data_IF_979218319351
#
_entry.id   IF_979218319351
#
_cell.length_a   1.000
_cell.length_b   1.000
_cell.length_c   1.000
_cell.angle_alpha   90.00
_cell.angle_beta   90.00
_cell.angle_gamma   90.00
#
_symmetry.space_group_name_H-M   'P 1'
#
loop_
_entity.id
_entity.type
_entity.pdbx_description
1 polymer ?
#
# COMPACT_ATOMS: atom_id res chain seq x y z
N UNK A 1 6.40 16.68 3.43
CA UNK A 1 5.29 16.93 3.12
C UNK A 1 4.71 16.30 4.19
N UNK A 2 3.45 16.49 4.79
CA UNK A 2 2.58 16.49 5.80
C UNK A 2 1.56 15.12 5.53
N UNK A 3 1.61 14.24 6.38
CA UNK A 3 0.84 12.89 6.47
C UNK A 3 -0.53 12.99 6.61
N UNK A 4 -1.05 13.93 6.82
CA UNK A 4 -2.09 14.65 6.27
C UNK A 4 -2.73 14.74 5.76
N UNK A 5 -1.99 15.42 4.28
CA UNK A 5 -2.33 15.79 3.04
C UNK A 5 -3.03 14.12 2.25
N UNK A 6 -2.26 12.91 2.90
CA UNK A 6 -2.83 11.71 2.16
C UNK A 6 -4.02 11.06 2.71
N UNK A 7 -4.79 10.79 2.00
CA UNK A 7 -5.85 9.99 2.56
C UNK A 7 -6.12 8.40 1.62
N UNK A 8 -6.16 7.28 2.66
CA UNK A 8 -6.32 5.86 2.33
C UNK A 8 -7.51 5.95 1.74
N UNK A 9 -8.18 5.10 1.19
CA UNK A 9 -9.41 4.19 1.33
C UNK A 9 -8.94 2.70 0.35
N UNK A 10 -9.92 1.90 0.67
CA UNK A 10 -9.73 0.32 0.61
C UNK A 10 -11.17 0.10 -0.22
N UNK A 11 -10.95 -1.04 -1.68
CA UNK A 11 -12.21 -1.14 -2.09
C UNK A 11 -11.87 -2.51 -2.04
N UNK A 12 -12.87 -3.31 -1.76
CA UNK A 12 -13.49 -4.74 -1.79
C UNK A 12 -15.00 -5.47 -2.29
N UNK A 13 -14.66 -5.85 -3.36
CA UNK A 13 -16.30 -6.16 -3.16
C UNK A 13 -16.03 -8.16 -4.50
N UNK A 14 -17.40 -8.78 -4.00
CA UNK A 14 -17.09 -10.09 -4.54
C UNK A 14 -16.44 -10.78 -6.02
N UNK A 15 -16.47 -9.86 -6.68
CA UNK A 15 -16.15 -9.66 -8.01
C UNK A 15 -14.53 -9.10 -8.87
N UNK A 16 -14.33 -8.01 -7.37
CA UNK A 16 -13.65 -7.26 -7.89
C UNK A 16 -12.19 -7.34 -7.37
N UNK A 17 -10.93 -7.11 -8.01
CA UNK A 17 -9.56 -6.75 -7.31
C UNK A 17 -9.71 -6.14 -6.30
N UNK A 18 -9.17 -6.56 -4.53
CA UNK A 18 -9.56 -5.78 -3.75
C UNK A 18 -8.12 -4.56 -4.21
N UNK A 19 -8.43 -3.27 -3.64
CA UNK A 19 -7.91 -1.98 -4.28
C UNK A 19 -7.21 -0.97 -2.82
N UNK A 20 -6.15 -0.69 -2.98
CA UNK A 20 -6.07 0.47 -2.25
C UNK A 20 -5.64 1.53 -3.14
N UNK A 21 -6.39 2.92 -2.54
CA UNK A 21 -6.16 4.18 -3.05
C UNK A 21 -5.64 4.66 -2.48
N UNK A 22 -4.41 5.65 -2.77
CA UNK A 22 -3.53 6.79 -1.73
C UNK A 22 -4.17 8.08 -2.34
N UNK A 23 -5.05 8.96 -2.01
CA UNK A 23 -5.20 9.90 -2.33
C UNK A 23 -4.67 11.19 -1.97
N UNK A 24 -3.67 12.32 -2.60
CA UNK A 24 -3.28 13.24 -2.00
C UNK A 24 -3.48 14.73 -2.71
N UNK A 25 -4.18 15.32 -1.20
CA UNK A 25 -5.09 16.87 -1.60
C UNK A 25 -3.88 18.04 -1.51
N UNK A 26 -2.57 17.57 -1.81
CA UNK A 26 -1.68 19.01 -0.82
C UNK A 26 -1.14 19.46 -2.03
N UNK A 27 0.52 20.32 -1.70
CA UNK A 27 0.74 20.72 -2.91
C UNK A 27 1.62 20.31 -4.28
N UNK A 28 0.95 19.66 -5.28
CA UNK A 28 1.01 18.87 -6.19
C UNK A 28 2.48 18.71 -6.62
N UNK A 29 3.51 19.78 -6.78
CA UNK A 29 4.41 19.46 -7.51
C UNK A 29 5.22 18.80 -6.36
N UNK A 30 5.41 19.25 -5.46
CA UNK A 30 6.29 18.55 -4.45
C UNK A 30 6.04 17.06 -3.98
N UNK A 31 4.85 16.63 -3.93
CA UNK A 31 4.75 14.62 -4.61
C UNK A 31 5.00 14.50 -6.25
N UNK A 32 4.43 15.21 -7.13
CA UNK A 32 4.95 14.61 -8.24
C UNK A 32 6.60 14.37 -8.49
N UNK A 33 7.11 15.53 -8.06
CA UNK A 33 8.89 15.32 -8.29
C UNK A 33 9.48 13.97 -7.02
N UNK A 34 8.25 13.29 -6.67
CA UNK A 34 9.02 11.99 -5.56
C UNK A 34 8.28 10.34 -6.43
N UNK A 35 7.19 10.82 -7.52
CA UNK A 35 6.62 9.83 -8.47
C UNK A 35 7.79 9.91 -9.47
N UNK A 36 8.80 10.06 -9.42
CA UNK A 36 9.69 10.77 -11.32
C UNK A 36 10.92 10.04 -10.03
N UNK A 37 11.65 9.38 -11.10
CA UNK A 37 13.28 9.09 -10.90
C UNK A 37 14.16 10.03 -11.40
N UNK A 38 15.05 10.17 -11.75
CA UNK A 38 16.18 10.96 -11.78
C UNK A 38 16.28 12.01 -13.03
N UNK A 39 15.89 10.82 -14.06
CA UNK A 39 15.19 10.93 -15.51
C UNK A 39 14.02 11.79 -15.99
N UNK A 40 13.03 12.06 -14.78
CA UNK A 40 11.85 12.68 -14.62
C UNK A 40 10.85 11.86 -14.81
N UNK A 41 10.95 10.54 -15.43
CA UNK A 41 10.26 9.42 -15.83
C UNK A 41 9.28 8.93 -14.49
N UNK A 42 8.01 8.39 -14.90
CA UNK A 42 7.22 7.71 -13.86
C UNK A 42 8.51 6.77 -12.78
N UNK A 43 7.89 6.56 -11.72
CA UNK A 43 9.06 5.28 -11.07
C UNK A 43 8.72 3.91 -11.33
N UNK A 44 9.22 3.48 -11.89
CA UNK A 44 8.84 1.57 -11.86
C UNK A 44 7.94 1.00 -10.80
N UNK A 45 6.54 0.81 -11.03
CA UNK A 45 5.78 0.18 -10.02
C UNK A 45 6.87 -1.30 -9.49
N UNK A 46 7.53 -1.92 -9.88
CA UNK A 46 7.58 -3.29 -9.82
C UNK A 46 8.69 -3.11 -8.51
N UNK A 47 9.41 -1.40 -8.35
CA UNK A 47 10.59 -1.74 -7.76
C UNK A 47 9.99 -0.58 -6.68
N UNK A 48 8.81 -0.51 -6.02
CA UNK A 48 7.72 0.14 -5.17
C UNK A 48 7.12 -1.35 -4.49
N UNK A 49 8.00 -1.15 -2.98
CA UNK A 49 7.03 -2.07 -1.68
C UNK A 49 6.30 -0.97 -0.92
N UNK A 50 5.21 -2.37 -0.88
CA UNK A 50 4.11 -1.17 0.58
C UNK A 50 3.73 -2.10 1.50
N UNK A 51 3.82 -1.77 2.44
CA UNK A 51 3.75 -1.80 3.53
C UNK A 51 2.84 -1.29 4.72
N UNK A 52 2.81 -1.96 6.03
CA UNK A 52 1.69 -1.75 6.88
C UNK A 52 2.60 -1.75 8.12
N UNK A 53 2.30 -0.37 8.91
CA UNK A 53 2.83 -0.92 10.27
C UNK A 53 1.98 -0.14 11.82
N UNK A 54 1.25 -1.28 12.76
CA UNK A 54 0.41 -1.12 13.20
C UNK A 54 0.95 -0.16 14.52
N UNK A 55 0.27 1.06 15.01
CA UNK A 55 0.07 1.79 16.13
C UNK A 55 0.21 1.26 17.06
N UNK A 56 -1.31 0.37 17.39
CA UNK A 56 -1.59 -0.20 18.40
C UNK A 56 -1.27 -1.91 18.27
N UNK A 57 -1.60 -3.12 19.57
CA UNK A 57 -1.18 -4.02 18.91
C UNK A 57 -2.05 -5.06 18.02
N UNK A 58 -2.96 -4.38 17.88
CA UNK A 58 -3.99 -5.42 17.06
C UNK A 58 -4.74 -4.98 15.74
N UNK A 59 -5.15 -5.50 14.64
CA UNK A 59 -5.14 -5.09 13.01
C UNK A 59 -6.98 -5.61 13.45
N UNK A 60 -7.58 -4.14 13.63
CA UNK A 60 -8.89 -4.58 14.28
C UNK A 60 -9.53 -3.10 14.01
N UNK A 61 -10.94 -2.68 13.70
CA UNK A 61 -11.52 -2.14 13.61
C UNK A 61 -11.41 -0.83 14.46
N UNK A 62 -11.33 0.18 14.34
CA UNK A 62 -10.86 1.34 15.27
C UNK A 62 -9.42 1.14 15.70
N UNK A 63 -8.52 0.56 15.26
CA UNK A 63 -6.93 0.50 15.08
C UNK A 63 -6.65 1.58 14.10
N UNK A 64 -5.36 1.99 14.46
CA UNK A 64 -4.23 2.66 13.75
C UNK A 64 -2.80 2.04 13.23
N UNK A 65 -2.81 2.44 12.25
CA UNK A 65 -1.18 2.58 11.73
C UNK A 65 -0.92 3.30 10.44
N UNK A 66 0.21 2.94 10.12
CA UNK A 66 0.56 4.01 8.60
C UNK A 66 1.17 2.69 7.79
N UNK A 67 0.51 3.24 6.70
CA UNK A 67 0.97 2.57 5.47
C UNK A 67 1.89 3.70 4.76
N UNK A 68 3.37 3.24 4.46
CA UNK A 68 4.48 3.13 3.64
C UNK A 68 4.73 2.58 2.47
N UNK A 69 5.02 3.39 1.73
CA UNK A 69 5.89 3.25 -0.16
C UNK A 69 7.14 3.42 0.28
N UNK A 70 8.04 2.58 -0.53
CA UNK A 70 9.33 2.56 -0.29
C UNK A 70 9.77 2.08 -1.74
N UNK A 71 10.86 2.78 -2.18
CA UNK A 71 11.23 2.04 -3.53
C UNK A 71 12.68 1.05 -3.01
N UNK A 72 12.43 -0.74 -3.27
CA UNK A 72 13.22 -0.92 -2.84
C UNK A 72 14.16 -1.40 -3.31
N UNK A 73 14.90 -0.60 -4.21
CA UNK A 73 16.19 -0.61 -4.99
C UNK A 73 17.46 0.09 -4.04
N UNK A 74 16.64 1.54 -3.84
CA UNK A 74 17.53 2.63 -3.79
C UNK A 74 17.16 3.09 -1.90
N UNK A 75 16.57 2.35 -1.42
CA UNK A 75 15.44 2.66 0.03
C UNK A 75 14.69 3.58 0.16
N UNK A 76 14.81 4.64 -0.89
CA UNK A 76 13.95 5.93 -0.74
C UNK A 76 12.41 6.06 -0.48
N UNK A 77 12.06 6.82 0.36
CA UNK A 77 11.20 6.86 0.97
C UNK A 77 9.98 7.81 -0.32
N UNK A 78 8.89 7.54 -0.65
CA UNK A 78 7.76 7.65 -1.56
C UNK A 78 6.57 8.19 -0.74
N UNK A 79 5.82 7.68 0.31
CA UNK A 79 4.86 7.96 1.06
C UNK A 79 4.65 7.55 2.22
N UNK A 80 4.31 8.53 2.77
CA UNK A 80 3.49 7.47 4.20
C UNK A 80 2.01 8.17 4.11
N UNK A 81 0.91 7.10 4.37
CA UNK A 81 -0.47 7.91 5.37
C UNK A 81 -0.71 7.17 6.67
N UNK A 82 -1.41 7.87 7.34
CA UNK A 82 -2.36 6.88 8.46
C UNK A 82 -3.62 6.20 7.97
N UNK A 83 -3.75 4.89 8.31
CA UNK A 83 -4.45 4.49 7.55
C UNK A 83 -5.64 3.49 9.39
N UNK A 84 -7.01 3.29 9.08
CA UNK A 84 -7.36 2.16 10.19
C UNK A 84 -6.85 0.99 9.90
N UNK A 85 -6.73 0.30 10.82
CA UNK A 85 -6.17 -1.04 10.85
C UNK A 85 -7.37 -1.87 9.95
N UNK A 86 -8.81 -1.42 10.20
CA UNK A 86 -9.58 -2.28 9.84
C UNK A 86 -9.92 -2.20 8.40
N UNK A 87 -9.78 -1.30 7.84
CA UNK A 87 -9.38 -1.47 6.55
C UNK A 87 -8.35 -2.31 5.78
N UNK A 88 -7.13 -2.55 6.61
CA UNK A 88 -6.06 -3.35 5.96
C UNK A 88 -6.38 -4.53 6.13
N UNK A 89 -7.19 -4.97 7.87
CA UNK A 89 -7.83 -6.47 7.90
C UNK A 89 -8.59 -6.81 6.45
N UNK A 90 -9.60 -5.86 6.34
CA UNK A 90 -10.49 -6.19 4.57
C UNK A 90 -9.45 -5.99 3.74
N UNK A 91 -8.40 -5.63 3.34
CA UNK A 91 -8.12 -5.96 2.00
C UNK A 91 -7.52 -7.12 2.24
N UNK A 92 -6.97 -7.66 3.32
CA UNK A 92 -6.02 -9.06 3.43
C UNK A 92 -6.86 -9.75 3.34
N UNK A 93 -8.14 -10.01 3.77
CA UNK A 93 -8.87 -10.97 3.79
C UNK A 93 -9.34 -11.17 2.28
N UNK A 94 -10.53 -9.98 1.88
CA UNK A 94 -10.97 -9.76 0.30
C UNK A 94 -9.52 -10.55 -0.63
N UNK A 95 -7.91 -10.43 -0.70
CA UNK A 95 -6.98 -10.52 -1.39
C UNK A 95 -6.91 -12.20 -1.30
N UNK A 96 -6.94 -12.99 0.20
CA UNK A 96 -6.48 -14.10 0.35
C UNK A 96 -8.01 -14.81 0.05
N UNK A 97 -8.78 -14.36 -0.26
CA UNK A 97 -10.20 -15.04 -0.99
C UNK A 97 -9.95 -15.30 -2.38
N UNK A 98 -9.65 -14.00 -2.65
CA UNK A 98 -9.43 -13.79 -4.31
C UNK A 98 -8.39 -14.67 -5.10
N UNK A 99 -7.94 -16.12 -4.01
CA UNK A 99 -6.33 -16.44 -4.42
C UNK A 99 -6.82 -17.39 -5.84
N UNK A 100 -7.73 -17.81 -6.22
CA UNK A 100 -8.29 -18.24 -7.30
C UNK A 100 -7.92 -17.07 -8.56
N UNK A 101 -6.77 -17.65 -9.06
CA UNK A 101 -5.61 -17.85 -10.64
C UNK A 101 -6.13 -16.22 -10.88
N UNK A 102 -5.96 -15.40 -10.20
CA UNK A 102 -5.86 -13.94 -10.88
C UNK A 102 -4.18 -13.70 -11.68
N UNK A 103 -3.79 -13.85 -13.06
CA UNK A 103 -2.55 -13.89 -13.09
C UNK A 103 -1.98 -12.07 -12.60
N UNK A 104 -2.87 -11.56 -12.53
CA UNK A 104 -2.48 -10.09 -12.95
C UNK A 104 -2.31 -9.42 -11.27
N UNK A 105 -1.66 -10.57 -10.07
CA UNK A 105 -1.45 -10.21 -8.89
C UNK A 105 -2.77 -10.05 -7.97
N UNK A 106 -2.46 -10.21 -6.75
CA UNK A 106 -3.71 -10.53 -5.24
C UNK A 106 -4.37 -9.06 -4.58
N UNK A 107 -3.74 -7.84 -4.92
CA UNK A 107 -3.99 -6.54 -4.91
C UNK A 107 -3.83 -5.48 -5.87
N UNK A 108 -4.63 -4.72 -6.07
CA UNK A 108 -4.38 -3.06 -6.72
C UNK A 108 -3.62 -1.99 -5.79
N UNK A 109 -2.22 -1.65 -6.33
CA UNK A 109 -2.20 0.12 -5.39
C UNK A 109 -2.62 0.97 -6.52
N UNK A 110 -2.76 1.73 -6.10
CA UNK A 110 -3.06 3.37 -7.07
C UNK A 110 -2.76 4.71 -6.14
N UNK A 111 -1.75 5.70 -6.85
CA UNK A 111 -2.08 6.60 -6.20
C UNK A 111 -2.47 8.00 -7.29
N UNK A 112 -3.16 8.94 -6.81
CA UNK A 112 -3.86 9.86 -7.05
C UNK A 112 -3.37 11.55 -6.54
N UNK A 113 -3.40 12.52 -7.21
CA UNK A 113 -2.99 13.70 -7.24
C UNK A 113 -3.83 14.15 -7.30
N UNK A 114 -4.23 15.51 -6.93
CA UNK A 114 -6.11 16.52 -7.12
C UNK A 114 -6.86 15.31 -8.32
N UNK A 115 -7.74 14.24 -7.86
CA UNK A 115 -8.00 13.00 -8.65
C UNK A 115 -7.35 12.99 -9.71
N UNK A 116 -6.21 13.14 -9.99
CA UNK A 116 -5.34 12.29 -11.67
C UNK A 116 -4.55 11.11 -10.79
N UNK A 117 -4.81 10.20 -11.26
CA UNK A 117 -4.02 9.24 -11.20
C UNK A 117 -2.83 9.09 -12.00
N UNK A 118 -1.65 9.11 -10.59
CA UNK A 118 -0.53 9.17 -11.34
C UNK A 118 0.29 8.02 -11.05
N UNK A 119 0.19 6.40 -10.34
CA UNK A 119 1.00 5.27 -10.93
C UNK A 119 -0.82 4.53 -10.18
N UNK A 120 -0.49 3.14 -10.94
CA UNK A 120 -1.53 2.23 -10.56
C UNK A 120 -0.60 1.19 -10.87
N UNK A 121 -0.74 0.25 -10.01
CA UNK A 121 -0.02 -1.22 -10.56
C UNK A 121 -0.32 -2.26 -9.38
N UNK A 122 -0.85 -3.84 -9.88
CA UNK A 122 -0.79 -4.70 -9.47
C UNK A 122 0.32 -5.70 -8.43
N UNK A 123 0.16 -6.48 -7.24
CA UNK A 123 0.76 -6.30 -6.37
C UNK A 123 0.43 -7.52 -5.75
N UNK A 124 1.53 -8.69 -5.54
CA UNK A 124 1.14 -9.85 -4.62
C UNK A 124 1.74 -9.92 -3.13
N UNK A 125 3.04 -8.96 -2.91
CA UNK A 125 3.13 -8.86 -1.50
C UNK A 125 2.67 -7.66 -1.27
N UNK A 126 1.95 -7.66 0.51
CA UNK A 126 2.08 -6.91 1.18
C UNK A 126 1.94 -7.62 3.04
N UNK A 127 2.90 -6.35 3.18
CA UNK A 127 3.35 -7.00 4.56
C UNK A 127 2.82 -5.77 5.89
N UNK A 128 2.88 -6.71 6.99
CA UNK A 128 2.34 -6.16 8.46
C UNK A 128 3.06 -6.14 9.21
N UNK A 129 3.63 -5.49 9.71
CA UNK A 129 4.22 -4.91 10.99
C UNK A 129 3.39 -4.41 12.58
N UNK A 130 3.70 -5.28 13.43
CA UNK A 130 3.43 -4.81 14.96
C UNK A 130 4.22 -3.34 15.57
N UNK A 131 3.93 -2.99 16.72
CA UNK A 131 4.43 -1.51 17.37
C UNK A 131 6.40 -1.80 17.23
N UNK A 132 6.46 -3.44 17.27
CA UNK A 132 7.95 -3.90 18.23
C UNK A 132 8.67 -4.09 16.81
N UNK A 133 7.95 -3.75 15.34
CA UNK A 133 8.76 -4.16 14.03
C UNK A 133 8.66 -5.95 13.58
N UNK A 134 7.98 -6.76 14.83
CA UNK A 134 7.90 -7.91 13.94
C UNK A 134 7.01 -7.81 12.83
N UNK A 135 7.39 -8.75 12.12
CA UNK A 135 6.26 -9.22 11.01
C UNK A 135 5.47 -10.07 11.15
N UNK A 136 3.72 -9.77 11.05
CA UNK A 136 2.93 -10.27 11.49
C UNK A 136 2.41 -10.54 10.49
N UNK A 137 2.90 -12.02 9.91
CA UNK A 137 2.60 -13.26 9.17
C UNK A 137 1.32 -13.47 8.71
N UNK A 138 0.49 -14.02 9.70
CA UNK A 138 -0.31 -14.39 9.63
C UNK A 138 -1.79 -13.13 8.90
N UNK A 139 -1.21 -11.61 9.10
CA UNK A 139 -1.71 -10.62 8.37
C UNK A 139 -0.74 -9.65 7.35
N UNK A 140 -0.22 -10.52 6.61
CA UNK A 140 0.59 -9.88 5.47
C UNK A 140 -0.01 -11.02 4.07
N UNK A 141 0.48 -10.45 3.26
CA UNK A 141 0.34 -11.01 1.75
C UNK A 141 1.76 -11.87 1.60
N UNK A 142 2.22 -12.63 1.33
CA UNK A 142 3.28 -13.27 1.49
C UNK A 142 3.04 -14.31 -0.18
N UNK A 143 3.84 -14.37 -1.32
CA UNK A 143 3.40 -15.03 -2.33
C UNK A 143 4.22 -16.90 -2.02
N UNK A 144 3.78 -17.76 -1.92
CA UNK A 144 4.10 -18.94 -2.05
C UNK A 144 5.38 -19.25 -2.29
N UNK A 145 6.79 -19.19 -1.73
CA UNK A 145 7.88 -19.44 -2.60
C UNK A 145 8.89 -18.14 -2.08
N UNK A 146 8.45 -17.58 -1.20
CA UNK A 146 9.33 -16.20 -0.83
C UNK A 146 10.02 -16.98 0.72
N UNK A 147 11.36 -16.83 0.74
CA UNK A 147 11.63 -17.00 2.26
C UNK A 147 11.77 -15.31 2.52
N UNK A 148 11.35 -14.79 3.56
CA UNK A 148 11.60 -13.99 3.93
C UNK A 148 12.57 -13.96 5.34
#
# INVERSE_FOLDING_TARGET
MRRDYFTLDVTTGDETKPQITVSFDGPAKSFEDRLTDEAGMTLDTEQLDVTYRLHDDALTVGGSGVLAVTNRITGDFVLECNADAGMIDQLVSAARENDDNNADGRYQFSVTVNDHEMLSCDRDIFLVYNTEGDLLRQHSLIPSGVEL
#
